data_IF_626878585920
#
_entry.id   IF_626878585920
#
_cell.length_a   1.000
_cell.length_b   1.000
_cell.length_c   1.000
_cell.angle_alpha   90.00
_cell.angle_beta   90.00
_cell.angle_gamma   90.00
#
_symmetry.space_group_name_H-M   'P 1'
#
loop_
_entity.id
_entity.type
_entity.pdbx_description
1 polymer ?
#
# COMPACT_ATOMS: atom_id res chain seq x y z
N UNK A 1 5.01 -19.42 0.17
CA UNK A 1 3.68 -18.91 -0.07
C UNK A 1 3.17 -17.40 -0.41
N UNK A 2 2.88 -17.02 -0.59
CA UNK A 2 2.86 -15.34 -1.31
C UNK A 2 2.42 -14.63 -0.30
N UNK A 3 3.47 -13.85 0.91
CA UNK A 3 2.86 -12.80 1.68
C UNK A 3 2.03 -11.81 1.28
N UNK A 4 2.00 -11.43 0.19
CA UNK A 4 1.04 -10.20 -0.46
C UNK A 4 -0.08 -10.50 -0.86
N UNK A 5 -0.90 -9.46 -0.83
CA UNK A 5 -2.32 -9.62 -1.02
C UNK A 5 -2.86 -7.85 -1.96
N UNK A 6 -3.70 -8.30 -2.98
CA UNK A 6 -4.10 -6.87 -3.35
C UNK A 6 -5.59 -6.59 -3.26
N UNK A 7 -5.47 -5.41 -2.94
CA UNK A 7 -7.00 -3.98 -2.60
C UNK A 7 -6.90 -3.22 -3.82
N UNK A 8 -8.47 -3.36 -4.46
CA UNK A 8 -8.49 -2.77 -5.42
C UNK A 8 -8.78 -1.15 -4.93
N UNK A 9 -7.84 -0.12 -5.25
CA UNK A 9 -7.74 1.08 -4.52
C UNK A 9 -9.28 2.01 -5.10
N UNK A 10 -9.92 1.74 -5.63
CA UNK A 10 -11.68 1.93 -6.17
C UNK A 10 -12.23 1.43 -5.99
N UNK A 11 -12.71 1.27 -4.51
CA UNK A 11 -13.90 -0.05 -4.24
C UNK A 11 -14.29 0.14 -2.76
N UNK A 12 -15.49 -0.24 -2.50
CA UNK A 12 -15.44 -0.03 -1.31
C UNK A 12 -15.01 -1.61 0.22
N UNK A 13 -14.18 -2.48 -0.25
CA UNK A 13 -13.36 -3.31 0.46
C UNK A 13 -11.83 -2.00 1.39
N UNK A 14 -11.23 -1.12 0.04
CA UNK A 14 -10.31 -0.66 0.52
C UNK A 14 -10.77 0.92 1.50
N UNK A 15 -12.02 1.27 1.26
CA UNK A 15 -12.73 2.02 2.42
C UNK A 15 -13.02 1.35 3.34
N UNK A 16 -13.77 0.17 3.46
CA UNK A 16 -13.78 -0.68 5.18
C UNK A 16 -12.48 -1.24 5.67
N UNK A 17 -11.73 -1.04 5.11
CA UNK A 17 -10.33 -2.08 5.59
C UNK A 17 -9.64 -0.13 6.25
N UNK A 18 -10.09 0.87 5.38
CA UNK A 18 -9.37 2.33 6.26
C UNK A 18 -9.91 2.78 7.54
N UNK A 19 -11.44 2.20 7.53
CA UNK A 19 -12.13 2.30 8.80
C UNK A 19 -12.07 1.02 9.64
N UNK A 20 -12.28 0.21 9.70
CA UNK A 20 -12.24 -0.94 10.52
C UNK A 20 -11.60 -2.19 10.50
N UNK A 21 -10.66 -2.03 9.34
CA UNK A 21 -9.92 -3.13 8.71
C UNK A 21 -8.01 -3.41 9.97
N UNK A 22 -7.75 -3.84 9.27
CA UNK A 22 -6.20 -4.20 9.71
C UNK A 22 -5.43 -3.23 9.02
N UNK A 23 -3.97 -3.12 9.61
CA UNK A 23 -3.26 -1.75 9.08
C UNK A 23 -3.11 -2.48 7.90
N UNK A 24 -3.14 -1.24 6.71
CA UNK A 24 -2.81 -2.01 5.19
C UNK A 24 -1.31 -1.60 4.74
N UNK A 25 -0.37 -2.07 5.10
CA UNK A 25 0.86 -2.02 4.77
C UNK A 25 1.59 -2.10 3.50
N UNK A 26 2.15 -1.13 2.66
CA UNK A 26 2.65 -1.33 1.12
C UNK A 26 3.51 -2.68 1.00
N UNK A 27 3.51 -3.38 0.25
CA UNK A 27 4.57 -4.23 -0.23
C UNK A 27 5.43 -3.88 -1.09
N UNK A 28 5.12 -2.68 -2.23
CA UNK A 28 6.18 -2.50 -2.87
C UNK A 28 6.34 -0.68 -2.91
N UNK A 29 7.27 -0.27 -3.57
CA UNK A 29 7.20 0.78 -3.61
C UNK A 29 5.92 1.94 -4.57
N UNK A 30 5.33 2.49 -4.70
CA UNK A 30 4.51 2.96 -5.30
C UNK A 30 4.55 4.82 -5.64
N UNK A 31 5.54 4.92 -7.34
CA UNK A 31 6.10 5.83 -7.69
C UNK A 31 5.34 6.22 -8.99
N UNK A 32 4.48 7.58 -8.71
CA UNK A 32 3.62 8.08 -9.91
C UNK A 32 4.70 9.11 -11.22
N UNK A 33 4.51 8.91 -12.62
CA UNK A 33 5.53 9.77 -13.50
C UNK A 33 4.71 10.24 -14.08
N UNK A 34 4.64 11.38 -14.70
CA UNK A 34 5.53 12.91 -13.89
C UNK A 34 5.12 13.04 -12.76
N UNK A 35 6.17 13.40 -11.67
CA UNK A 35 7.37 13.50 -11.71
C UNK A 35 8.12 12.72 -11.02
N UNK A 36 7.61 11.43 -10.37
CA UNK A 36 8.78 10.71 -10.15
C UNK A 36 9.56 9.94 -8.89
N UNK A 37 8.58 10.80 -7.87
CA UNK A 37 9.01 10.85 -6.41
C UNK A 37 7.88 9.31 -6.18
N UNK A 38 8.46 8.89 -4.95
CA UNK A 38 7.81 7.65 -4.30
C UNK A 38 6.96 8.31 -3.36
N UNK A 39 5.52 7.70 -3.60
CA UNK A 39 4.30 8.25 -2.72
C UNK A 39 4.43 7.47 -1.72
N UNK A 40 4.74 5.97 -2.06
CA UNK A 40 4.56 4.71 -0.93
C UNK A 40 5.72 4.18 -0.89
N UNK A 41 6.01 3.66 0.10
CA UNK A 41 7.41 2.76 0.44
C UNK A 41 7.08 1.40 0.91
N UNK A 42 7.65 0.12 0.83
CA UNK A 42 7.61 -1.23 1.38
C UNK A 42 7.65 -0.83 3.03
N UNK A 43 6.53 -1.40 3.57
CA UNK A 43 6.15 -1.35 5.13
C UNK A 43 5.99 -0.12 5.85
N UNK A 44 5.55 0.65 5.28
CA UNK A 44 4.87 2.00 5.08
C UNK A 44 3.29 1.82 5.68
N UNK A 45 2.67 1.98 6.51
CA UNK A 45 1.21 1.95 6.91
C UNK A 45 0.51 2.75 5.85
N UNK A 46 -0.57 2.62 5.06
CA UNK A 46 -1.22 3.54 4.59
C UNK A 46 -2.54 4.11 4.77
N UNK A 47 -2.44 5.22 4.76
CA UNK A 47 -3.82 6.31 5.69
C UNK A 47 -5.02 6.85 4.68
N UNK A 48 -5.92 7.26 5.15
CA UNK A 48 -6.81 7.52 3.97
C UNK A 48 -6.06 8.62 3.45
N UNK A 49 -5.65 9.72 4.04
CA UNK A 49 -4.61 10.76 3.34
C UNK A 49 -4.43 10.57 2.09
N UNK A 50 -3.01 8.94 1.63
CA UNK A 50 -2.28 8.34 1.01
C UNK A 50 -3.26 7.73 -0.38
N UNK A 51 -4.54 7.03 0.46
CA UNK A 51 -5.19 6.65 -0.71
C UNK A 51 -6.52 7.92 -1.40
N UNK A 52 -6.68 8.64 -0.69
CA UNK A 52 -7.41 10.39 -1.51
C UNK A 52 -5.92 10.25 -2.45
N UNK A 53 -4.88 10.78 -2.14
CA UNK A 53 -4.31 11.22 -2.72
C UNK A 53 -3.86 10.47 -4.13
N UNK A 54 -3.72 9.11 -3.76
CA UNK A 54 -3.48 8.08 -5.11
C UNK A 54 -4.91 8.23 -6.21
N UNK A 55 -5.89 8.04 -5.57
CA UNK A 55 -7.27 8.51 -6.25
C UNK A 55 -7.34 9.47 -7.26
N UNK A 56 -6.64 11.29 -6.50
CA UNK A 56 -6.79 12.15 -7.29
C UNK A 56 -5.78 12.35 -8.10
N UNK A 57 -4.93 11.61 -8.27
CA UNK A 57 -3.04 11.79 -9.02
C UNK A 57 -3.41 11.46 -10.52
N UNK A 58 -3.36 12.82 -11.18
CA UNK A 58 -3.29 12.48 -12.44
C UNK A 58 -2.12 12.22 -13.19
N UNK A 59 -1.79 10.84 -13.43
CA UNK A 59 -0.53 10.66 -13.83
C UNK A 59 -0.39 9.78 -15.25
N UNK A 60 0.52 9.87 -16.09
CA UNK A 60 0.53 9.00 -16.98
C UNK A 60 0.49 7.40 -17.01
N UNK A 61 1.53 7.58 -15.97
CA UNK A 61 2.02 6.02 -15.14
C UNK A 61 2.21 6.11 -14.20
N UNK A 62 1.93 4.82 -13.16
CA UNK A 62 2.37 4.60 -12.15
C UNK A 62 3.60 3.28 -11.87
N UNK A 63 4.12 3.49 -11.38
CA UNK A 63 5.14 1.99 -11.14
C UNK A 63 5.51 1.50 -9.59
N UNK A 64 5.22 0.27 -10.22
CA UNK A 64 4.68 -0.49 -8.78
C UNK A 64 3.05 -0.86 -8.26
N UNK A 65 2.42 0.04 -9.40
CA UNK A 65 0.61 -0.28 -9.19
C UNK A 65 0.44 -0.63 -9.88
N UNK A 66 -0.14 -1.50 -9.98
CA UNK A 66 -1.02 -2.60 -11.44
C UNK A 66 -2.91 -1.96 -11.01
N UNK A 67 -3.25 -1.19 -12.46
CA UNK A 67 -4.84 -0.68 -11.83
C UNK A 67 -6.04 -1.92 -12.04
N UNK A 68 -5.56 -3.24 -12.51
CA UNK A 68 -6.32 -4.39 -12.50
C UNK A 68 -6.63 -5.06 -11.35
N UNK A 69 -5.55 -5.09 -10.59
CA UNK A 69 -5.40 -5.60 -9.36
C UNK A 69 -5.36 -4.82 -8.25
N UNK A 70 -5.30 -3.49 -8.05
CA UNK A 70 -5.15 -2.49 -6.97
C UNK A 70 -3.68 -2.43 -6.57
N UNK A 71 -3.58 -2.23 -4.96
CA UNK A 71 -2.88 -2.05 -4.31
C UNK A 71 -1.65 -3.40 -4.08
N UNK A 72 -1.00 -3.29 -3.76
CA UNK A 72 -0.08 -4.79 -3.23
C UNK A 72 0.20 -4.20 -1.78
N UNK A 73 -0.23 -4.97 -1.01
CA UNK A 73 -0.81 -4.91 0.23
C UNK A 73 0.30 -6.31 0.93
N UNK A 74 1.22 -6.09 2.38
CA UNK A 74 1.69 -7.30 2.79
C UNK A 74 0.36 -7.78 3.88
N UNK A 75 0.28 -9.04 3.79
CA UNK A 75 -1.11 -9.65 4.62
C UNK A 75 -0.77 -9.50 5.93
N UNK A 76 -1.93 -8.99 6.92
CA UNK A 76 -2.05 -8.71 8.30
C UNK A 76 -0.98 -9.40 9.24
N UNK A 77 -1.29 -11.01 8.66
CA UNK A 77 -0.40 -12.08 9.41
C UNK A 77 1.10 -12.15 9.35
N UNK A 78 1.88 -11.42 8.21
CA UNK A 78 2.53 -11.44 7.86
C UNK A 78 3.44 -10.04 8.54
N UNK A 79 2.35 -9.10 8.40
CA UNK A 79 2.83 -7.89 9.24
C UNK A 79 3.26 -7.88 10.67
N UNK A 80 2.31 -8.90 11.42
CA UNK A 80 2.39 -9.05 12.62
C UNK A 80 3.68 -10.23 13.15
N UNK A 81 4.00 -10.90 12.14
CA UNK A 81 5.60 -11.87 12.20
C UNK A 81 6.54 -10.80 11.83
N UNK A 82 6.60 -9.94 11.37
CA UNK A 82 7.35 -8.84 11.52
C UNK A 82 7.65 -7.79 12.30
N UNK A 83 6.72 -6.96 12.75
CA UNK A 83 6.49 -6.26 13.94
C UNK A 83 7.13 -7.13 15.68
N UNK A 84 7.28 -8.13 15.56
CA UNK A 84 7.88 -8.83 16.59
C UNK A 84 9.00 -9.20 16.60
N UNK A 85 10.01 -8.94 14.78
CA UNK A 85 11.18 -8.43 14.94
C UNK A 85 11.26 -6.78 15.10
N UNK A 86 11.80 -6.64 16.34
CA UNK A 86 12.30 -5.34 16.30
C UNK A 86 13.72 -4.64 15.34
N UNK A 87 13.65 -3.84 15.14
CA UNK A 87 14.73 -3.14 13.54
C UNK A 87 16.11 -3.50 15.31
N UNK A 88 16.82 -3.95 14.41
CA UNK A 88 18.26 -4.59 15.05
C UNK A 88 18.89 -2.96 15.25
N UNK A 89 19.08 -2.31 15.95
CA UNK A 89 19.70 -0.78 15.97
C UNK A 89 21.01 -1.19 15.29
N UNK A 90 20.69 -0.34 13.99
CA UNK A 90 22.78 -0.08 13.83
C UNK A 90 22.84 1.20 14.60
#
# INVERSE_FOLDING_TARGET
>A
ASVCEYVPLIGAECDRRLKEGPDMVSANFVIPYPPGFPIMVPGQVLTQETIDFMRKLDVKEIHGYEKARGLKLVKPDAVAARTKRKPAAR
#
